data_IF_521928383722
#
_entry.id   IF_521928383722
#
_cell.length_a   1.000
_cell.length_b   1.000
_cell.length_c   1.000
_cell.angle_alpha   90.00
_cell.angle_beta   90.00
_cell.angle_gamma   90.00
#
_symmetry.space_group_name_H-M   'P 1'
#
loop_
_entity.id
_entity.type
_entity.pdbx_description
1 polymer ?
#
# COMPACT_ATOMS: atom_id res chain seq x y z
N UNK A 1 52.28 -15.64 17.19
CA UNK A 1 52.55 -14.72 16.26
C UNK A 1 51.22 -15.16 15.32
N UNK A 2 49.82 -14.84 15.36
CA UNK A 2 48.69 -15.03 14.92
C UNK A 2 48.41 -13.95 14.05
N UNK A 3 48.84 -14.32 12.97
CA UNK A 3 47.73 -13.26 11.35
C UNK A 3 46.67 -13.05 11.42
N UNK A 4 46.18 -11.76 11.56
CA UNK A 4 44.88 -11.83 11.45
C UNK A 4 44.36 -11.29 9.98
N UNK A 5 43.88 -12.58 9.37
CA UNK A 5 43.26 -11.73 7.66
C UNK A 5 42.43 -10.84 8.59
N UNK A 6 42.22 -9.98 7.54
CA UNK A 6 40.85 -8.80 7.41
C UNK A 6 40.27 -9.38 6.39
N UNK A 7 39.18 -9.84 6.47
CA UNK A 7 38.57 -9.91 4.92
C UNK A 7 37.30 -8.84 5.20
N UNK A 8 37.43 -7.84 4.05
CA UNK A 8 36.17 -6.78 3.82
C UNK A 8 34.92 -7.23 2.70
N UNK A 9 33.82 -7.47 3.65
CA UNK A 9 32.35 -7.92 2.55
C UNK A 9 32.02 -6.95 2.14
N UNK A 10 31.49 -6.39 0.93
CA UNK A 10 30.48 -5.82 0.18
C UNK A 10 30.54 -4.39 0.76
N UNK A 11 30.38 -3.35 0.14
CA UNK A 11 29.48 -2.17 -0.16
C UNK A 11 28.41 -2.44 -1.32
N UNK A 12 27.58 -1.50 -0.82
CA UNK A 12 27.21 -0.72 -1.60
C UNK A 12 26.12 0.28 -0.54
N UNK A 13 26.05 -0.08 0.76
CA UNK A 13 25.36 1.48 1.51
C UNK A 13 25.94 1.10 2.98
N UNK A 14 27.23 1.37 3.19
CA UNK A 14 27.49 2.47 4.52
C UNK A 14 27.01 1.73 6.02
N UNK A 15 27.40 0.06 5.67
CA UNK A 15 27.57 -0.51 7.16
C UNK A 15 28.72 -1.42 7.31
N UNK A 16 29.52 -0.32 7.97
CA UNK A 16 31.10 -0.58 8.43
C UNK A 16 30.84 -1.86 9.85
N UNK A 17 30.83 -3.00 9.45
CA UNK A 17 30.89 -4.06 10.39
C UNK A 17 32.56 -4.40 10.42
N UNK A 18 32.72 -4.15 11.98
CA UNK A 18 34.60 -4.74 11.84
C UNK A 18 34.08 -6.21 12.83
N UNK A 19 33.91 -7.15 12.56
CA UNK A 19 34.23 -8.50 13.62
C UNK A 19 35.43 -9.03 13.19
N UNK A 20 35.90 -9.62 14.57
CA UNK A 20 36.96 -10.66 14.80
C UNK A 20 36.40 -11.98 15.07
N UNK A 21 37.16 -13.10 14.62
CA UNK A 21 37.51 -14.73 15.20
C UNK A 21 36.68 -15.66 15.58
N UNK A 22 35.29 -15.06 15.38
CA UNK A 22 34.37 -16.13 15.54
C UNK A 22 32.57 -15.54 15.30
N UNK A 23 32.48 -14.36 14.87
CA UNK A 23 31.50 -14.11 14.24
C UNK A 23 31.20 -13.67 12.94
N UNK A 24 32.08 -14.16 12.33
CA UNK A 24 32.17 -14.26 10.85
C UNK A 24 30.87 -15.01 9.98
N UNK A 25 30.51 -15.98 10.78
CA UNK A 25 29.45 -17.15 10.08
C UNK A 25 28.15 -16.29 10.70
N UNK A 26 27.89 -15.84 11.88
CA UNK A 26 26.51 -15.11 12.14
C UNK A 26 26.51 -13.74 11.44
N UNK A 27 27.81 -12.95 11.10
CA UNK A 27 28.00 -11.85 10.12
C UNK A 27 27.04 -12.05 8.86
N UNK A 28 28.05 -13.59 8.24
CA UNK A 28 27.47 -14.01 6.94
C UNK A 28 26.05 -14.26 6.72
N UNK A 29 25.46 -14.98 7.55
CA UNK A 29 23.79 -15.40 8.23
C UNK A 29 23.15 -13.69 8.03
N UNK A 30 23.63 -12.73 8.82
CA UNK A 30 22.97 -11.79 8.99
C UNK A 30 22.77 -11.11 7.64
N UNK A 31 24.06 -10.67 6.59
CA UNK A 31 24.81 -10.50 5.78
C UNK A 31 23.83 -10.69 4.87
N UNK A 32 23.19 -12.40 4.72
CA UNK A 32 22.52 -13.20 3.41
C UNK A 32 21.10 -12.78 4.20
N UNK A 33 20.84 -13.11 5.26
CA UNK A 33 19.15 -12.85 5.40
C UNK A 33 19.09 -11.62 5.56
N UNK A 34 19.87 -10.39 5.46
CA UNK A 34 19.60 -8.69 5.29
C UNK A 34 19.44 -8.93 3.03
N UNK A 35 19.94 -9.82 2.99
CA UNK A 35 19.60 -10.02 1.60
C UNK A 35 18.41 -10.59 0.91
N UNK A 36 18.11 -11.79 1.87
CA UNK A 36 17.13 -12.70 1.64
C UNK A 36 15.56 -12.06 2.15
N UNK A 37 15.71 -10.82 2.90
CA UNK A 37 14.41 -10.20 3.80
C UNK A 37 13.74 -9.45 3.06
N UNK A 38 14.23 -8.66 2.24
CA UNK A 38 13.78 -7.98 0.96
C UNK A 38 12.79 -8.89 -0.04
N UNK A 39 12.99 -10.13 0.22
CA UNK A 39 12.31 -11.49 -0.81
C UNK A 39 10.91 -12.01 -0.15
N UNK A 40 9.68 -11.16 0.36
CA UNK A 40 8.39 -11.89 0.00
C UNK A 40 8.24 -11.71 -0.93
N UNK A 41 8.72 -13.20 -1.40
CA UNK A 41 8.33 -13.67 -2.48
C UNK A 41 6.69 -13.70 -2.36
N UNK A 42 5.64 -13.61 -3.40
CA UNK A 42 4.60 -14.32 -3.36
C UNK A 42 4.48 -15.87 -3.09
N UNK A 43 3.84 -16.19 -1.91
CA UNK A 43 3.37 -17.82 -1.80
C UNK A 43 3.13 -18.49 -3.41
N UNK A 44 3.63 -19.53 -3.91
CA UNK A 44 3.34 -20.40 -4.94
C UNK A 44 2.07 -20.85 -5.53
N UNK A 45 1.18 -20.22 -4.72
CA UNK A 45 -0.30 -20.73 -4.96
C UNK A 45 -0.96 -19.35 -4.64
N UNK A 46 -0.26 -18.02 -4.67
CA UNK A 46 -1.07 -16.99 -4.82
C UNK A 46 -1.46 -16.54 -6.22
N UNK A 47 -2.43 -15.99 -6.08
CA UNK A 47 -3.82 -15.33 -7.85
C UNK A 47 -2.94 -14.38 -7.93
N UNK A 48 -2.45 -13.83 -9.30
CA UNK A 48 -2.26 -12.41 -9.93
C UNK A 48 -2.78 -11.28 -9.30
N UNK A 49 -2.04 -10.13 -9.38
CA UNK A 49 -2.73 -9.33 -9.24
C UNK A 49 -3.97 -8.90 -9.86
N UNK A 50 -5.12 -8.62 -9.72
CA UNK A 50 -6.37 -7.42 -10.35
C UNK A 50 -5.92 -6.68 -10.54
N UNK A 51 -5.75 -6.12 -11.53
CA UNK A 51 -5.58 -4.66 -11.89
C UNK A 51 -4.53 -3.72 -11.79
N UNK A 52 -3.15 -4.98 -11.70
CA UNK A 52 -2.31 -4.01 -12.08
C UNK A 52 -1.70 -3.20 -10.99
N UNK A 53 -0.46 -2.46 -10.99
CA UNK A 53 -0.31 -1.29 -9.86
C UNK A 53 0.74 -0.37 -10.62
N UNK A 54 0.43 0.52 -10.07
CA UNK A 54 1.20 2.09 -10.91
C UNK A 54 2.64 2.11 -11.00
N UNK A 55 3.63 1.29 -10.54
CA UNK A 55 4.89 1.19 -10.23
C UNK A 55 5.73 0.15 -10.51
N UNK A 56 4.99 -0.95 -11.15
CA UNK A 56 5.83 -2.22 -11.51
C UNK A 56 5.45 -2.69 -13.00
N UNK A 57 6.56 -2.36 -14.24
CA UNK A 57 6.31 -2.86 -15.14
C UNK A 57 6.69 -3.93 -15.00
N UNK A 58 8.12 -4.35 -14.44
CA UNK A 58 9.04 -5.32 -14.76
C UNK A 58 9.93 -5.73 -12.92
N UNK A 59 10.30 -6.66 -12.64
CA UNK A 59 11.41 -6.94 -11.73
C UNK A 59 12.42 -6.31 -11.68
N UNK A 60 12.50 -5.32 -13.05
CA UNK A 60 13.86 -4.22 -13.47
C UNK A 60 13.26 -2.93 -12.93
N UNK A 61 12.15 -2.45 -12.52
CA UNK A 61 11.67 -1.24 -12.10
C UNK A 61 11.51 -1.50 -10.75
N UNK A 62 11.67 -2.42 -10.46
CA UNK A 62 11.07 -2.69 -8.28
C UNK A 62 11.69 -1.77 -7.54
N UNK A 63 13.00 -1.13 -7.43
CA UNK A 63 13.50 -0.14 -6.97
C UNK A 63 14.54 0.50 -7.65
N UNK A 64 14.44 1.68 -7.92
CA UNK A 64 15.34 2.85 -8.25
C UNK A 64 16.69 2.19 -6.90
N UNK A 65 17.87 2.62 -7.80
CA UNK A 65 19.02 2.36 -6.69
C UNK A 65 19.04 2.64 -5.35
N UNK A 66 18.29 3.87 -4.98
CA UNK A 66 17.95 4.07 -3.60
C UNK A 66 17.00 3.03 -2.65
N UNK A 67 16.26 1.92 -3.56
CA UNK A 67 15.19 1.38 -3.21
C UNK A 67 13.89 2.38 -2.50
N UNK A 68 13.71 3.16 -3.41
CA UNK A 68 12.21 3.47 -3.35
C UNK A 68 11.68 3.83 -5.00
N UNK A 69 10.41 3.63 -4.78
CA UNK A 69 9.16 3.39 -6.02
C UNK A 69 9.05 5.07 -6.38
N UNK A 70 9.08 5.47 -7.80
CA UNK A 70 9.01 7.44 -7.71
C UNK A 70 7.63 6.89 -8.83
N UNK A 71 6.29 7.73 -8.14
CA UNK A 71 5.37 7.90 -9.13
C UNK A 71 5.07 9.50 -9.10
N UNK A 72 5.16 9.88 -10.41
CA UNK A 72 5.03 11.26 -11.09
C UNK A 72 3.43 11.23 -10.73
N UNK A 73 3.33 13.01 -10.20
CA UNK A 73 1.81 13.35 -10.23
C UNK A 73 1.70 15.12 -11.21
N UNK A 74 0.17 15.29 -11.14
CA UNK A 74 0.32 16.73 -11.52
C UNK A 74 -1.00 16.80 -11.12
N UNK A 75 -0.90 17.81 -10.14
CA UNK A 75 -2.33 18.64 -9.48
C UNK A 75 -2.46 19.64 -10.58
N UNK A 76 -4.15 19.46 -10.98
CA UNK A 76 -4.91 20.54 -11.82
C UNK A 76 -4.93 21.96 -11.34
N UNK A 77 -4.48 23.06 -12.06
CA UNK A 77 -4.81 24.35 -11.29
C UNK A 77 -5.96 25.00 -10.66
N UNK A 78 -7.43 24.29 -10.63
CA UNK A 78 -8.70 24.31 -10.34
C UNK A 78 -8.70 24.48 -8.50
N UNK A 79 -7.30 23.89 -8.30
CA UNK A 79 -7.43 24.01 -6.46
C UNK A 79 -7.09 24.86 -5.93
N UNK A 80 -7.15 25.44 -4.54
CA UNK A 80 -6.87 26.64 -3.95
C UNK A 80 -5.74 26.03 -3.13
N UNK A 81 -5.14 26.88 -2.87
CA UNK A 81 -3.52 26.31 -1.94
C UNK A 81 -3.37 25.96 -0.54
N UNK A 82 -5.10 26.17 0.04
CA UNK A 82 -5.78 24.87 0.90
C UNK A 82 -5.62 23.77 0.67
N UNK A 83 -6.84 23.82 -0.45
CA UNK A 83 -6.79 22.59 -0.90
C UNK A 83 -5.71 21.46 -1.35
N UNK A 84 -4.76 22.06 -2.04
CA UNK A 84 -3.61 21.22 -2.46
C UNK A 84 -2.66 21.15 -1.47
N UNK A 85 -2.80 21.84 -0.56
CA UNK A 85 -1.93 21.37 0.95
C UNK A 85 -2.54 20.03 1.70
N UNK A 86 -4.19 19.68 1.56
CA UNK A 86 -4.46 18.81 1.91
C UNK A 86 -3.77 17.48 0.99
N UNK A 87 -3.47 17.55 -0.03
CA UNK A 87 -3.50 16.47 -1.04
C UNK A 87 -1.93 16.59 -1.21
N UNK A 88 -1.17 17.41 -0.99
CA UNK A 88 0.23 17.12 -0.91
C UNK A 88 0.45 16.62 0.75
N UNK A 89 0.05 16.85 1.61
CA UNK A 89 0.04 16.01 3.08
C UNK A 89 -0.49 14.87 3.16
N UNK A 90 -1.54 14.58 1.65
CA UNK A 90 -2.16 12.95 1.38
C UNK A 90 -1.03 11.96 1.08
N UNK A 91 -0.12 13.13 -0.04
CA UNK A 91 0.92 12.38 -1.06
C UNK A 91 2.25 11.91 -0.20
N UNK A 92 2.65 13.08 0.72
CA UNK A 92 3.50 12.47 1.52
C UNK A 92 3.82 12.02 2.50
N UNK A 93 2.34 11.57 2.97
CA UNK A 93 2.14 10.53 4.24
C UNK A 93 3.03 9.13 4.01
N UNK A 94 2.61 8.43 2.15
CA UNK A 94 2.81 7.45 1.97
C UNK A 94 5.03 7.48 2.28
N UNK A 95 5.47 8.59 1.95
CA UNK A 95 7.01 8.12 2.40
C UNK A 95 7.76 8.17 3.85
N UNK A 96 6.95 8.56 4.65
CA UNK A 96 7.11 8.08 5.83
C UNK A 96 6.70 6.72 6.26
N UNK A 97 6.04 6.25 5.73
CA UNK A 97 5.27 4.69 6.14
C UNK A 97 5.86 3.51 5.39
N UNK A 98 6.39 4.11 3.89
CA UNK A 98 6.79 3.04 2.88
C UNK A 98 8.57 3.51 2.17
N UNK A 99 8.79 2.52 0.87
CA UNK A 99 9.33 3.32 -0.05
C UNK A 99 8.68 4.20 -1.64
N UNK A 100 7.33 4.58 -1.21
CA UNK A 100 6.42 5.03 -2.28
C UNK A 100 6.77 6.33 -2.04
N UNK A 101 7.35 6.96 -3.16
CA UNK A 101 7.88 8.66 -3.75
C UNK A 101 6.72 9.52 -4.39
N UNK A 102 5.80 10.01 -4.15
CA UNK A 102 5.07 10.49 -4.48
C UNK A 102 5.97 12.13 -5.24
N UNK A 103 6.21 11.99 -6.60
CA UNK A 103 6.87 13.79 -7.15
C UNK A 103 5.82 14.35 -7.78
N UNK A 104 6.67 15.69 -7.86
CA UNK A 104 5.93 16.55 -9.59
C UNK A 104 6.35 15.90 -10.56
N UNK A 105 5.20 16.01 -11.63
CA UNK A 105 5.77 15.51 -12.86
C UNK A 105 6.44 16.41 -13.66
N UNK A 106 7.29 15.52 -14.35
CA UNK A 106 8.64 16.30 -15.45
C UNK A 106 8.38 16.14 -16.42
N UNK A 107 9.02 16.90 -17.54
CA UNK A 107 8.62 16.86 -18.99
C UNK A 107 9.74 15.24 -19.34
N UNK A 108 9.25 14.50 -19.62
CA UNK A 108 9.58 13.02 -20.20
C UNK A 108 9.25 11.72 -19.04
N UNK A 109 8.23 12.32 -18.43
CA UNK A 109 7.27 11.04 -17.56
C UNK A 109 6.43 10.12 -18.54
N UNK A 110 6.47 9.27 -19.03
CA UNK A 110 5.47 8.34 -20.08
C UNK A 110 4.65 8.44 -19.17
N UNK A 111 4.05 8.53 -17.70
CA UNK A 111 3.16 7.86 -17.16
C UNK A 111 3.10 8.72 -15.68
N UNK A 112 1.99 9.02 -15.25
CA UNK A 112 2.07 10.25 -14.00
C UNK A 112 0.64 10.08 -13.75
N UNK A 113 -0.15 10.48 -12.26
CA UNK A 113 -1.28 10.84 -11.84
C UNK A 113 -1.66 12.41 -11.86
N UNK A 114 -2.67 12.09 -12.69
CA UNK A 114 -3.28 13.78 -13.26
C UNK A 114 -4.86 13.63 -11.91
N UNK A 115 -4.32 14.92 -10.80
CA UNK A 115 -4.91 14.73 -9.87
C UNK A 115 -5.98 15.61 -10.32
N UNK A 116 -7.68 15.82 -10.14
CA UNK A 116 -8.72 16.28 -10.42
C UNK A 116 -9.69 16.45 -9.96
N UNK A 117 -10.39 17.44 -10.26
CA UNK A 117 -11.82 17.67 -9.09
C UNK A 117 -13.17 17.68 -10.27
N UNK A 118 -13.26 16.42 -10.77
CA UNK A 118 -14.21 15.34 -11.37
C UNK A 118 -15.56 14.68 -10.27
N UNK A 119 -16.37 14.75 -10.56
CA UNK A 119 -17.81 13.91 -9.58
C UNK A 119 -17.20 12.89 -9.37
N UNK A 120 -17.24 13.22 -7.56
CA UNK A 120 -16.89 11.96 -6.71
C UNK A 120 -15.41 11.87 -6.91
N UNK A 121 -15.01 10.98 -5.56
CA UNK A 121 -13.90 10.48 -5.17
C UNK A 121 -13.25 9.17 -6.19
N UNK A 122 -12.52 9.05 -7.26
CA UNK A 122 -11.91 8.17 -7.65
C UNK A 122 -10.71 7.83 -8.20
N UNK A 123 -9.93 6.63 -8.01
CA UNK A 123 -9.23 6.14 -8.94
C UNK A 123 -9.41 4.84 -9.99
N UNK A 124 -8.77 4.97 -10.43
CA UNK A 124 -8.33 3.48 -11.39
C UNK A 124 -7.63 2.32 -9.62
N UNK A 125 -7.77 1.08 -10.27
CA UNK A 125 -7.07 0.17 -9.80
C UNK A 125 -5.76 0.11 -10.27
N UNK A 126 -4.51 0.04 -9.83
CA UNK A 126 -3.48 0.02 -10.52
C UNK A 126 -2.84 0.87 -11.88
N UNK A 127 -1.88 0.63 -12.16
CA UNK A 127 -1.60 1.19 -13.82
C UNK A 127 -2.55 1.29 -14.71
N UNK A 128 -3.07 1.93 -15.47
CA UNK A 128 -3.36 1.94 -17.12
C UNK A 128 -2.31 1.97 -18.25
N UNK A 129 -1.37 2.02 -18.25
CA UNK A 129 -0.36 1.99 -19.30
C UNK A 129 -0.88 2.82 -20.67
N UNK A 130 -1.27 4.11 -20.17
CA UNK A 130 -1.99 4.61 -20.97
C UNK A 130 -1.78 6.51 -20.68
N UNK A 131 -0.67 7.03 -20.19
CA UNK A 131 0.05 8.48 -20.11
C UNK A 131 -0.46 8.64 -18.90
N UNK A 132 -1.23 9.86 -19.01
CA UNK A 132 -2.10 10.60 -17.67
C UNK A 132 -3.30 9.60 -16.91
N UNK A 133 -2.91 8.93 -16.02
CA UNK A 133 -4.25 8.67 -15.08
C UNK A 133 -4.84 9.26 -14.16
N UNK A 134 -6.23 9.50 -14.38
CA UNK A 134 -7.11 10.29 -13.15
C UNK A 134 -7.16 9.55 -11.94
N UNK A 135 -6.83 10.93 -10.97
CA UNK A 135 -7.30 10.94 -9.39
C UNK A 135 -8.06 11.76 -9.63
N UNK A 136 -9.64 11.01 -9.24
CA UNK A 136 -10.30 12.42 -9.12
C UNK A 136 -11.03 12.66 -7.55
N UNK A 137 -10.27 13.68 -7.06
CA UNK A 137 -10.70 14.21 -5.90
C UNK A 137 -11.27 15.44 -5.71
N UNK A 138 -12.51 14.84 -6.12
CA UNK A 138 -14.09 16.25 -6.12
C UNK A 138 -13.39 17.22 -4.80
N UNK A 139 -13.54 18.59 -5.01
CA UNK A 139 -13.16 19.74 -4.05
C UNK A 139 -14.35 20.05 -3.20
N UNK A 140 -15.47 19.37 -3.63
CA UNK A 140 -16.40 18.87 -2.84
C UNK A 140 -16.86 17.58 -2.54
N UNK A 141 -15.89 17.44 -1.06
CA UNK A 141 -16.70 15.86 -0.39
C UNK A 141 -15.01 15.08 -0.70
N UNK A 142 -14.29 15.19 -1.21
CA UNK A 142 -13.34 14.49 -1.57
C UNK A 142 -11.81 14.66 -0.45
N UNK A 143 -11.16 15.81 -0.06
CA UNK A 143 -10.26 16.55 0.12
C UNK A 143 -10.05 16.52 2.03
N UNK A 144 -10.28 15.20 1.71
CA UNK A 144 -10.14 14.59 3.50
C UNK A 144 -8.56 13.80 3.32
N UNK A 145 -7.76 13.94 4.94
CA UNK A 145 -6.85 12.94 4.81
C UNK A 145 -7.06 11.52 4.08
N UNK A 146 -7.77 10.64 4.64
CA UNK A 146 -8.32 9.75 4.15
C UNK A 146 -8.76 9.33 2.97
N UNK A 147 -9.52 10.16 2.38
CA UNK A 147 -9.89 9.82 1.38
C UNK A 147 -8.89 10.14 0.09
N UNK A 148 -7.95 10.95 0.70
CA UNK A 148 -6.87 11.00 0.00
C UNK A 148 -5.63 9.68 -0.54
N UNK A 149 -5.41 9.31 0.23
CA UNK A 149 -4.86 8.08 1.26
C UNK A 149 -5.58 6.62 0.19
N UNK A 150 -7.27 6.79 0.35
CA UNK A 150 -7.67 5.19 -0.72
C UNK A 150 -7.65 5.88 -1.77
N UNK A 151 -7.66 7.14 -2.59
CA UNK A 151 -7.60 6.95 -3.77
C UNK A 151 -5.77 6.66 -4.37
N UNK A 152 -5.50 7.06 -3.44
CA UNK A 152 -4.01 7.12 -3.88
C UNK A 152 -3.80 5.31 -3.53
N UNK A 153 -4.04 4.53 -2.70
CA UNK A 153 -3.92 3.32 -2.32
C UNK A 153 -4.66 2.32 -3.34
N UNK A 154 -5.71 3.15 -4.22
CA UNK A 154 -6.59 2.44 -5.50
C UNK A 154 -5.64 2.63 -6.70
N UNK A 155 -5.09 3.55 -6.89
CA UNK A 155 -3.83 3.74 -7.68
C UNK A 155 -2.59 3.26 -7.70
N UNK A 156 -2.16 2.66 -6.47
CA UNK A 156 -1.34 1.58 -6.07
C UNK A 156 -1.97 0.11 -6.17
N UNK A 157 -2.99 -0.12 -6.64
CA UNK A 157 -3.25 -1.22 -7.18
C UNK A 157 -4.10 -2.38 -6.00
N UNK A 158 -4.88 -1.50 -4.66
CA UNK A 158 -5.44 -1.80 -3.91
C UNK A 158 -7.24 -2.14 -3.98
N UNK A 159 -7.51 -2.93 -3.82
CA UNK A 159 -8.84 -2.91 -4.29
C UNK A 159 -9.44 -2.56 -2.29
N UNK A 160 -10.64 -2.80 -2.60
CA UNK A 160 -11.51 -2.54 -1.17
C UNK A 160 -11.65 -3.85 -0.08
N UNK A 161 -11.33 -3.47 0.85
CA UNK A 161 -11.49 -4.28 1.52
C UNK A 161 -12.56 -5.44 2.16
N UNK A 162 -13.39 -4.89 1.91
CA UNK A 162 -14.78 -5.71 1.70
C UNK A 162 -15.22 -6.44 0.39
N UNK A 163 -14.41 -6.41 -0.47
CA UNK A 163 -14.60 -7.02 -1.49
C UNK A 163 -13.12 -8.40 -1.57
N UNK A 164 -12.50 -8.91 -0.36
CA UNK A 164 -12.02 -9.36 -0.22
C UNK A 164 -12.36 -10.92 -0.45
N UNK A 165 -10.99 -12.31 -1.01
CA UNK A 165 -11.90 -13.44 -1.27
C UNK A 165 -11.87 -14.01 0.04
N UNK A 166 -11.74 -13.71 1.23
CA UNK A 166 -12.31 -14.39 2.69
C UNK A 166 -13.29 -13.24 3.13
N UNK A 167 -13.83 -12.12 3.05
CA UNK A 167 -14.65 -11.05 3.65
C UNK A 167 -15.79 -12.00 4.02
N UNK A 168 -16.64 -12.92 3.73
CA UNK A 168 -17.67 -13.93 4.40
C UNK A 168 -17.57 -14.40 5.53
N UNK A 169 -16.13 -14.43 6.09
CA UNK A 169 -16.09 -15.07 7.53
C UNK A 169 -16.22 -13.61 8.15
N UNK A 170 -16.48 -12.62 7.49
CA UNK A 170 -16.03 -11.30 8.26
C UNK A 170 -16.93 -10.28 8.37
N UNK A 171 -17.74 -10.10 7.32
CA UNK A 171 -18.93 -9.39 7.05
C UNK A 171 -19.86 -9.96 6.44
N UNK A 172 -21.55 -9.84 6.49
CA UNK A 172 -22.36 -10.25 5.78
C UNK A 172 -22.82 -9.02 5.07
N UNK A 173 -23.19 -9.47 3.94
CA UNK A 173 -23.52 -8.21 3.10
C UNK A 173 -25.08 -8.44 2.01
N UNK A 174 -25.92 -7.48 2.52
CA UNK A 174 -27.53 -7.35 2.55
C UNK A 174 -27.95 -7.10 1.19
N UNK A 175 -27.51 -7.93 0.20
CA UNK A 175 -27.91 -7.48 -0.86
C UNK A 175 -29.21 -6.88 -1.33
N UNK A 176 -30.45 -6.89 -0.49
CA UNK A 176 -31.71 -6.69 -0.85
C UNK A 176 -31.70 -4.88 -0.58
N UNK A 177 -30.64 -4.34 0.40
CA UNK A 177 -30.55 -2.99 0.72
C UNK A 177 -29.43 -2.10 -0.05
N UNK A 178 -29.00 -2.63 -1.19
CA UNK A 178 -27.93 -2.14 -2.31
C UNK A 178 -28.86 -2.37 -3.46
N UNK A 179 -28.68 -0.51 -3.83
CA UNK A 179 -29.14 0.13 -5.03
C UNK A 179 -28.79 -0.89 -6.15
N UNK A 180 -29.43 -1.69 -7.10
CA UNK A 180 -29.00 -2.53 -8.13
C UNK A 180 -28.13 -2.46 -8.83
N UNK A 181 -27.72 -1.62 -9.40
CA UNK A 181 -26.82 -0.98 -10.28
C UNK A 181 -25.42 -0.60 -9.84
N UNK A 182 -25.47 -0.59 -8.52
CA UNK A 182 -24.36 -0.72 -7.41
C UNK A 182 -23.67 -2.31 -6.55
N UNK A 183 -24.64 -2.71 -6.80
CA UNK A 183 -23.94 -4.55 -6.85
C UNK A 183 -23.19 -5.18 -6.60
N UNK A 184 -21.99 -4.42 -7.78
CA UNK A 184 -21.04 -4.76 -8.11
C UNK A 184 -19.73 -4.62 -7.18
N UNK A 185 -19.84 -3.59 -6.61
CA UNK A 185 -19.03 -3.04 -5.66
C UNK A 185 -19.02 -3.92 -4.66
N UNK A 186 -19.71 -4.86 -4.16
CA UNK A 186 -19.48 -5.64 -3.28
C UNK A 186 -19.57 -7.09 -3.62
N UNK A 187 -18.80 -7.64 -5.09
CA UNK A 187 -18.68 -8.74 -5.44
C UNK A 187 -17.19 -8.91 -4.88
N UNK A 188 -17.04 -10.23 -4.12
CA UNK A 188 -15.86 -11.00 -4.00
C UNK A 188 -14.80 -10.87 -5.15
N UNK A 189 -14.06 -10.15 -5.16
CA UNK A 189 -12.74 -10.73 -5.91
C UNK A 189 -11.64 -11.52 -6.02
N UNK A 190 -11.19 -11.92 -6.21
CA UNK A 190 -9.95 -13.17 -5.90
C UNK A 190 -8.09 -11.89 -5.81
N UNK A 191 -8.66 -11.88 -4.23
CA UNK A 191 -7.31 -11.31 -3.78
C UNK A 191 -6.11 -11.78 -3.17
N UNK A 192 -4.77 -12.08 -3.53
CA UNK A 192 -3.94 -11.49 -2.51
C UNK A 192 -4.23 -12.33 -1.10
N UNK A 193 -5.03 -10.86 -0.49
CA UNK A 193 -4.45 -10.62 1.16
C UNK A 193 -3.32 -10.49 1.24
N UNK A 194 -2.11 -10.42 1.29
CA UNK A 194 -0.72 -10.24 0.92
C UNK A 194 -0.54 -10.67 2.47
N UNK A 195 -1.50 -12.06 3.09
CA UNK A 195 -1.36 -12.52 4.09
C UNK A 195 -1.16 -11.49 5.76
N UNK A 196 -2.24 -10.73 5.15
CA UNK A 196 -2.66 -9.79 6.79
C UNK A 196 -4.30 -10.32 7.02
N UNK A 197 -4.59 -10.53 8.19
CA UNK A 197 -5.92 -10.85 8.37
C UNK A 197 -6.77 -9.29 7.72
N UNK A 198 -8.09 -9.84 8.00
CA UNK A 198 -9.46 -8.87 7.37
C UNK A 198 -9.53 -7.70 8.42
N UNK A 199 -9.15 -6.22 8.13
CA UNK A 199 -9.20 -5.41 9.05
C UNK A 199 -10.21 -4.10 8.64
N UNK A 200 -11.18 -4.17 9.94
CA UNK A 200 -12.60 -3.47 9.95
C UNK A 200 -12.14 -1.83 10.04
N UNK A 201 -10.89 -1.75 10.15
CA UNK A 201 -10.15 -0.12 10.27
C UNK A 201 -9.32 -0.09 8.97
N UNK A 202 -9.18 -0.56 8.17
CA UNK A 202 -8.41 -0.50 7.18
C UNK A 202 -9.22 1.14 6.15
N UNK A 203 -8.33 1.94 5.78
CA UNK A 203 -9.27 3.24 4.76
C UNK A 203 -9.61 2.45 3.76
N UNK A 204 -8.75 1.33 3.26
CA UNK A 204 -10.02 0.74 1.96
C UNK A 204 -11.41 0.18 2.28
N UNK A 205 -11.83 -0.13 4.03
CA UNK A 205 -12.95 -0.96 4.16
C UNK A 205 -14.30 0.07 4.01
N UNK A 206 -15.50 0.21 2.88
CA UNK A 206 -16.60 0.73 2.77
C UNK A 206 -16.78 0.74 4.34
N UNK A 207 -17.59 1.91 4.27
CA UNK A 207 -18.55 2.27 5.48
C UNK A 207 -20.25 1.26 5.39
N UNK A 208 -20.78 1.10 6.41
CA UNK A 208 -21.70 0.56 6.73
C UNK A 208 -22.94 0.59 5.81
N UNK A 209 -23.36 2.17 5.72
CA UNK A 209 -24.49 2.36 4.58
C UNK A 209 -24.11 2.33 3.46
N UNK A 210 -22.82 1.92 2.55
CA UNK A 210 -22.43 2.29 1.44
C UNK A 210 -23.55 1.97 0.40
N UNK A 211 -24.01 3.00 -0.60
CA UNK A 211 -24.88 2.03 -1.69
C UNK A 211 -25.99 1.89 -1.24
N UNK A 212 -26.50 1.82 0.10
CA UNK A 212 -28.27 1.75 0.69
C UNK A 212 -28.84 2.22 -0.09
N UNK A 213 -29.98 1.59 -0.50
CA UNK A 213 -31.53 2.19 -0.85
C UNK A 213 -32.16 2.27 0.29
N UNK A 214 -32.26 2.15 0.96
CA UNK A 214 -33.51 2.11 1.67
C UNK A 214 -32.90 2.71 2.95
N UNK A 215 -31.26 3.17 3.55
CA UNK A 215 -31.00 3.67 4.62
C UNK A 215 -30.83 2.64 5.31
N UNK A 216 -31.00 1.27 5.20
CA UNK A 216 -30.62 -0.03 5.94
C UNK A 216 -29.33 -0.27 5.92
N UNK A 217 -28.10 -0.93 6.73
CA UNK A 217 -27.44 -1.30 6.73
C UNK A 217 -26.82 -2.38 5.14
N UNK A 218 -25.95 -1.98 4.32
CA UNK A 218 -25.48 -2.62 3.45
C UNK A 218 -24.57 -3.87 3.28
N UNK A 219 -23.83 -3.57 5.04
CA UNK A 219 -23.00 -4.74 5.58
C UNK A 219 -22.57 -4.71 6.66
N UNK A 220 -22.61 -5.68 7.48
CA UNK A 220 -22.97 -5.74 9.30
C UNK A 220 -21.63 -6.63 9.99
N UNK A 221 -20.82 -6.34 10.34
CA UNK A 221 -19.46 -7.81 11.05
C UNK A 221 -19.92 -8.47 11.67
N UNK A 222 -19.88 -9.61 11.48
CA UNK A 222 -19.81 -11.21 12.21
C UNK A 222 -18.51 -11.80 12.93
N UNK A 223 -18.92 -12.39 13.77
CA UNK A 223 -20.03 -12.60 14.69
C UNK A 223 -20.97 -11.70 15.42
N UNK A 224 -20.16 -10.44 15.70
CA UNK A 224 -20.58 -9.25 16.73
C UNK A 224 -20.57 -8.47 15.50
N UNK A 225 -22.07 -7.91 15.01
CA UNK A 225 -22.74 -6.61 14.68
C UNK A 225 -22.26 -5.50 14.76
N UNK A 226 -21.54 -5.15 16.08
CA UNK A 226 -21.37 -3.90 17.11
C UNK A 226 -20.16 -3.03 16.78
N UNK A 227 -18.98 -4.52 15.99
CA UNK A 227 -17.91 -3.75 15.77
C UNK A 227 -17.97 -2.71 14.54
N UNK A 228 -17.72 -1.56 14.96
CA UNK A 228 -16.99 -0.16 14.35
C UNK A 228 -16.10 -0.66 12.93
N UNK A 229 -16.80 0.04 12.08
CA UNK A 229 -15.48 -0.25 10.89
C UNK A 229 -16.03 1.23 9.42
N UNK A 230 -15.12 1.63 8.88
CA UNK A 230 -15.78 1.99 7.54
C UNK A 230 -15.77 3.74 7.70
N UNK A 231 -15.04 3.67 9.25
CA UNK A 231 -14.52 5.14 9.49
C UNK A 231 -13.18 5.54 9.94
N UNK A 232 -12.14 5.08 8.98
CA UNK A 232 -10.58 5.55 9.34
C UNK A 232 -10.96 6.81 8.71
N UNK A 233 -9.77 7.66 9.97
CA UNK A 233 -8.98 8.67 9.35
C UNK A 233 -7.63 8.09 8.91
N UNK A 234 -7.79 7.76 8.32
CA UNK A 234 -5.55 7.79 7.93
C UNK A 234 -5.83 5.64 7.52
N UNK A 235 -4.69 5.30 7.39
CA UNK A 235 -4.22 4.02 6.80
C UNK A 235 -3.89 3.41 8.12
N UNK A 236 -4.53 1.72 7.73
CA UNK A 236 -4.19 1.35 8.93
C UNK A 236 -2.91 0.70 8.99
N UNK A 237 -2.50 -0.23 10.10
CA UNK A 237 -1.06 -0.47 10.15
C UNK A 237 -1.04 -1.98 8.98
N UNK A 238 -2.53 -2.54 8.82
CA UNK A 238 -2.20 -3.87 7.78
C UNK A 238 -2.28 -3.33 6.31
N UNK A 239 -3.12 -1.96 5.90
CA UNK A 239 -2.27 -1.11 4.90
C UNK A 239 -1.72 -0.83 4.61
N UNK A 240 -0.32 -0.33 5.77
CA UNK A 240 0.93 -0.14 5.50
C UNK A 240 1.75 -1.23 5.31
N UNK A 241 1.40 -2.49 5.83
CA UNK A 241 2.12 -3.36 5.75
C UNK A 241 1.73 -3.95 4.39
N UNK A 242 0.86 -4.32 3.68
CA UNK A 242 0.35 -5.07 2.78
C UNK A 242 0.96 -4.04 1.61
N UNK A 243 0.77 -2.46 1.43
CA UNK A 243 1.84 -1.78 0.73
C UNK A 243 2.89 -1.92 0.41
N UNK A 244 3.96 -2.43 1.73
CA UNK A 244 5.15 -2.19 1.82
C UNK A 244 5.65 -4.15 1.50
N UNK A 245 4.62 -4.79 1.51
CA UNK A 245 5.06 -6.32 0.88
C UNK A 245 4.72 -6.01 -0.65
N UNK A 246 3.64 -5.27 -0.80
CA UNK A 246 3.26 -4.81 -2.27
C UNK A 246 4.93 -4.91 -3.25
N UNK A 247 4.89 -3.67 -2.68
CA UNK A 247 6.19 -2.98 -3.22
C UNK A 247 7.65 -3.16 -2.88
N UNK A 248 7.80 -4.13 -2.47
CA UNK A 248 9.10 -4.97 -1.49
C UNK A 248 9.77 -3.95 -0.89
N UNK A 249 9.35 -2.97 0.18
CA UNK A 249 10.29 -1.67 1.05
C UNK A 249 11.30 -2.44 1.81
N UNK A 250 12.06 -2.56 1.15
CA UNK A 250 13.36 -2.97 2.03
C UNK A 250 13.52 -2.40 3.45
N UNK A 251 12.90 -1.10 3.45
CA UNK A 251 13.57 -0.33 5.03
C UNK A 251 12.52 -1.04 6.58
N UNK A 252 11.33 -1.65 6.29
CA UNK A 252 10.91 -2.42 7.20
C UNK A 252 11.06 -3.09 7.62
N UNK A 253 11.44 -4.06 6.50
CA UNK A 253 12.21 -5.89 7.01
C UNK A 253 13.33 -5.20 7.75
N UNK A 254 13.97 -4.72 7.90
CA UNK A 254 15.00 -4.27 9.09
C UNK A 254 14.45 -3.89 10.50
N UNK A 255 13.62 -3.44 10.54
CA UNK A 255 12.81 -2.77 12.12
C UNK A 255 12.01 -3.71 12.56
N UNK A 256 11.64 -4.29 11.68
CA UNK A 256 10.97 -5.70 12.38
C UNK A 256 11.69 -6.57 12.63
N UNK A 257 12.83 -7.26 11.94
CA UNK A 257 13.95 -8.27 12.10
C UNK A 257 14.30 -7.97 13.89
N UNK A 258 14.89 -6.61 13.60
CA UNK A 258 15.58 -6.03 14.95
C UNK A 258 14.70 -6.28 16.46
N UNK A 259 13.43 -6.06 16.26
CA UNK A 259 12.48 -5.88 17.48
C UNK A 259 12.26 -7.92 17.59
N UNK A 260 12.44 -8.57 16.43
CA UNK A 260 12.33 -10.02 16.90
C UNK A 260 13.55 -10.34 17.49
N UNK A 261 14.59 -10.35 16.81
CA UNK A 261 16.03 -10.49 17.35
C UNK A 261 16.31 -9.74 19.16
N UNK A 262 15.79 -8.84 19.24
CA UNK A 262 15.61 -8.45 20.79
C UNK A 262 14.89 -9.24 21.23
N UNK A 263 13.77 -9.95 21.29
CA UNK A 263 12.86 -10.81 22.35
C UNK A 263 13.56 -12.14 21.91
N UNK A 264 14.87 -12.55 21.50
CA UNK A 264 15.28 -13.75 20.87
C UNK A 264 16.66 -14.42 22.04
N UNK A 265 16.87 -12.69 22.45
CA UNK A 265 18.74 -12.83 23.26
C UNK A 265 17.67 -12.08 24.98
#
# INVERSE_FOLDING_TARGET
IFIFFLQVCCSNVGLLLVCCGSAAAICNLLCILNSLTCLAVPDFDEPPLIGGDIAISSDADRNNADGNVYIPYYIQNHYSSREVAIIVRGLESFSAVSCIRFRPYQNGDHEWLSIESRNGCYSYVGRQNNGAQTVSLSRQGCLYHSTVQHELLHALGFNHEQTRSDRDKYIWVYWENIIDDMKYNFNIINTLNQGTPYDYNSVMQYEKYAFSKNNLPTMLPIPNSNVPFGQATQMSQNDIIRLNRLYNCCKYAIAVLQKMLQNLL
#
